data_IF_924447578721
#
_entry.id   IF_924447578721
#
_cell.length_a   1.000
_cell.length_b   1.000
_cell.length_c   1.000
_cell.angle_alpha   90.00
_cell.angle_beta   90.00
_cell.angle_gamma   90.00
#
_symmetry.space_group_name_H-M   'P 1'
#
loop_
_entity.id
_entity.type
_entity.pdbx_description
1 polymer ?
#
# COMPACT_ATOMS: atom_id res chain seq x y z
N UNK A 1 0.22 -5.19 -5.24
CA UNK A 1 -0.04 -5.93 -4.25
C UNK A 1 1.71 -5.16 -3.21
N UNK A 2 2.74 -5.25 -3.47
CA UNK A 2 3.41 -5.37 -2.36
C UNK A 2 3.60 -3.81 -2.23
N UNK A 3 3.30 -3.23 -3.08
CA UNK A 3 3.51 -1.49 -2.49
C UNK A 3 1.98 -1.18 -1.43
N UNK A 4 1.19 -1.66 -1.51
CA UNK A 4 0.12 -1.60 -0.48
C UNK A 4 0.55 -2.10 0.83
N UNK A 5 1.28 -2.95 0.63
CA UNK A 5 1.87 -3.59 2.02
C UNK A 5 2.63 -2.89 2.45
N UNK A 6 4.01 -1.81 1.56
CA UNK A 6 4.80 -1.13 2.21
C UNK A 6 4.10 -0.04 2.73
N UNK A 7 2.78 0.59 2.36
CA UNK A 7 1.77 1.52 2.64
C UNK A 7 1.59 1.08 4.05
N UNK A 8 1.02 0.12 4.25
CA UNK A 8 0.13 -0.08 5.47
C UNK A 8 2.03 -0.31 6.71
N UNK A 9 2.50 -0.97 6.30
CA UNK A 9 4.07 -1.16 6.87
C UNK A 9 4.85 0.29 7.92
N UNK A 10 4.53 1.17 6.50
CA UNK A 10 5.21 2.54 6.50
C UNK A 10 4.48 3.47 8.06
N UNK A 11 5.37 3.62 8.90
CA UNK A 11 5.46 4.32 10.14
C UNK A 11 3.85 3.57 11.25
N UNK A 12 4.59 2.20 10.80
CA UNK A 12 3.49 1.22 11.57
C UNK A 12 3.83 0.48 12.46
N UNK A 13 3.64 0.45 14.39
CA UNK A 13 4.53 0.46 15.18
C UNK A 13 3.82 -1.07 15.47
N UNK A 14 3.29 -1.31 15.02
CA UNK A 14 2.30 -3.03 14.95
C UNK A 14 3.09 -4.26 13.86
N UNK A 15 4.10 -3.50 12.79
CA UNK A 15 5.07 -4.20 12.56
C UNK A 15 6.08 -5.02 13.90
N UNK A 16 6.25 -4.44 14.47
CA UNK A 16 6.85 -5.27 15.84
C UNK A 16 6.43 -5.95 16.40
N UNK A 17 4.95 -6.12 16.34
CA UNK A 17 4.09 -6.76 17.53
C UNK A 17 3.47 -7.60 16.63
N UNK A 18 3.34 -8.41 15.56
CA UNK A 18 2.91 -9.20 14.62
C UNK A 18 2.74 -9.33 13.20
N UNK A 19 1.96 -9.53 12.57
CA UNK A 19 1.92 -9.58 11.12
C UNK A 19 1.35 -8.92 10.22
N UNK A 20 1.53 -7.54 9.85
CA UNK A 20 0.98 -6.67 8.77
C UNK A 20 0.80 -7.05 7.87
N UNK A 21 -0.82 -7.47 7.74
CA UNK A 21 -1.17 -7.93 5.88
C UNK A 21 -2.66 -7.14 5.37
N UNK A 22 -2.50 -6.78 4.10
CA UNK A 22 -3.44 -6.10 3.47
C UNK A 22 -4.76 -7.28 3.88
N UNK A 23 -5.93 -6.53 3.95
CA UNK A 23 -7.46 -7.60 4.20
C UNK A 23 -7.21 -8.20 2.61
N UNK A 24 -8.17 -9.38 2.46
CA UNK A 24 -8.01 -10.13 1.76
C UNK A 24 -9.14 -8.99 0.03
N UNK A 25 -10.17 -8.10 0.95
CA UNK A 25 -10.86 -7.99 0.24
C UNK A 25 -9.63 -6.56 -0.34
N UNK A 26 -9.04 -6.10 -0.13
CA UNK A 26 -8.36 -5.05 -0.47
C UNK A 26 -7.57 -5.92 -1.62
N UNK A 27 -6.86 -7.02 -1.18
CA UNK A 27 -5.80 -7.84 -2.17
C UNK A 27 -7.03 -8.36 -3.50
N UNK A 28 -8.21 -8.51 -3.13
CA UNK A 28 -9.13 -8.82 -4.42
C UNK A 28 -9.02 -7.68 -5.07
N UNK A 29 -9.81 -6.76 -4.81
CA UNK A 29 -9.72 -5.17 -5.63
C UNK A 29 -8.38 -4.92 -6.22
N UNK A 30 -7.49 -4.81 -5.42
CA UNK A 30 -5.49 -4.50 -6.53
C UNK A 30 -5.90 -5.51 -7.85
N UNK A 31 -6.06 -6.75 -7.27
CA UNK A 31 -5.88 -7.95 -8.61
C UNK A 31 -7.13 -7.68 -9.23
N UNK A 32 -8.29 -6.97 -9.13
CA UNK A 32 -8.87 -6.99 -10.34
C UNK A 32 -8.53 -5.92 -11.16
N UNK A 33 -8.23 -4.50 -10.71
CA UNK A 33 -7.95 -3.37 -10.97
C UNK A 33 -6.36 -3.18 -12.28
N UNK A 34 -5.51 -4.24 -11.49
CA UNK A 34 -4.07 -4.03 -11.81
C UNK A 34 -4.39 -4.82 -13.46
N UNK A 35 -4.81 -4.48 -14.63
CA UNK A 35 -5.50 -5.35 -15.64
C UNK A 35 -4.26 -4.26 -16.84
N UNK A 36 -4.05 -3.38 -16.27
CA UNK A 36 -3.66 -2.15 -17.40
C UNK A 36 -2.12 -1.99 -16.65
N UNK A 37 -1.20 -1.04 -17.40
CA UNK A 37 0.08 -0.56 -17.14
C UNK A 37 -0.72 0.96 -16.54
N UNK A 38 -1.61 1.51 -16.92
CA UNK A 38 -2.22 2.66 -16.56
C UNK A 38 -2.71 2.75 -15.25
N UNK A 39 -3.83 1.66 -15.39
CA UNK A 39 -3.77 1.30 -13.50
C UNK A 39 -2.71 0.87 -12.93
N UNK A 40 -1.85 0.08 -13.10
CA UNK A 40 -0.49 -0.05 -12.07
C UNK A 40 -0.33 1.72 -11.80
N UNK A 41 0.25 2.07 -12.57
CA UNK A 41 0.95 3.53 -12.39
C UNK A 41 -0.02 4.45 -11.37
N UNK A 42 -1.69 4.56 -11.41
CA UNK A 42 -2.26 4.72 -11.45
C UNK A 42 -2.16 4.59 -9.31
N UNK A 43 -2.11 2.90 -9.31
CA UNK A 43 -1.82 2.29 -8.04
C UNK A 43 -0.99 2.65 -7.57
N UNK A 44 0.52 3.05 -7.99
CA UNK A 44 1.26 2.97 -7.59
C UNK A 44 1.49 4.58 -6.92
N UNK A 45 0.92 5.05 -8.04
CA UNK A 45 0.98 6.35 -7.40
C UNK A 45 0.19 7.08 -6.16
N UNK A 46 -0.96 6.16 -5.79
CA UNK A 46 -1.55 6.40 -4.99
C UNK A 46 -1.63 5.70 -3.61
N UNK A 47 -0.55 5.02 -3.27
CA UNK A 47 -0.18 4.47 -2.48
C UNK A 47 1.34 4.99 -1.74
N UNK A 48 1.75 5.71 -2.92
CA UNK A 48 3.05 6.17 -2.75
C UNK A 48 2.91 7.71 -1.82
N UNK A 49 1.90 8.32 -2.92
CA UNK A 49 1.26 9.51 -2.03
C UNK A 49 0.80 8.91 -0.24
N UNK A 50 -0.06 7.81 -0.34
CA UNK A 50 0.16 8.15 1.57
C UNK A 50 1.27 7.43 2.01
N UNK A 51 2.18 6.73 1.60
CA UNK A 51 3.69 6.64 2.14
C UNK A 51 4.22 8.39 2.43
N UNK A 52 4.93 9.22 1.77
CA UNK A 52 4.86 10.50 1.56
C UNK A 52 4.26 11.29 2.44
N UNK A 53 2.51 11.18 2.76
CA UNK A 53 1.99 11.58 4.05
C UNK A 53 2.42 11.80 5.11
N UNK A 54 2.00 10.16 5.26
CA UNK A 54 2.94 9.32 6.88
C UNK A 54 4.38 10.07 7.10
N UNK A 55 5.16 10.67 5.67
CA UNK A 55 6.54 11.21 6.52
C UNK A 55 6.36 12.11 7.42
N UNK A 56 6.99 12.67 8.23
CA UNK A 56 6.55 13.40 9.36
C UNK A 56 7.82 14.52 8.29
N UNK A 57 7.76 15.54 8.49
CA UNK A 57 8.42 16.53 7.90
C UNK A 57 9.75 17.21 9.15
N UNK A 58 10.87 16.89 9.17
CA UNK A 58 11.89 16.86 9.94
C UNK A 58 12.35 18.20 9.81
#
# INVERSE_FOLDING_TARGET
MAIATLSACYNNPQVFQGVVKIRKGQAVTLMMQATNMGAVRSIISQYSQEILQKVSPH
#
